data_IF_120401578076
#
_entry.id   IF_120401578076
#
_cell.length_a   1.000
_cell.length_b   1.000
_cell.length_c   1.000
_cell.angle_alpha   90.00
_cell.angle_beta   90.00
_cell.angle_gamma   90.00
#
_symmetry.space_group_name_H-M   'P 1'
#
loop_
_entity.id
_entity.type
_entity.pdbx_description
1 polymer ?
#
# COMPACT_ATOMS: atom_id res chain seq x y z
N UNK A 1 18.73 -1.74 -14.57
CA UNK A 1 18.87 0.03 -13.87
C UNK A 1 18.24 -0.81 -11.98
N UNK A 2 19.24 -0.31 -11.09
CA UNK A 2 19.09 -0.65 -9.81
C UNK A 2 18.47 0.46 -9.53
N UNK A 3 17.32 0.58 -8.79
CA UNK A 3 16.23 1.50 -8.00
C UNK A 3 17.38 2.28 -7.22
N UNK A 4 17.47 3.82 -7.07
CA UNK A 4 18.12 4.43 -5.96
C UNK A 4 16.95 4.00 -4.87
N UNK A 5 17.60 4.38 -3.51
CA UNK A 5 16.71 4.12 -2.42
C UNK A 5 15.36 5.36 -2.81
N UNK A 6 15.81 6.17 -3.26
CA UNK A 6 14.87 7.44 -3.31
C UNK A 6 13.75 6.76 -3.85
N UNK A 7 13.90 5.99 -5.16
CA UNK A 7 12.75 5.49 -5.76
C UNK A 7 11.94 4.78 -4.82
N UNK A 8 12.49 3.55 -4.47
CA UNK A 8 12.16 2.52 -3.45
C UNK A 8 11.59 3.53 -2.46
N UNK A 9 11.89 4.17 -1.67
CA UNK A 9 11.11 5.54 -1.01
C UNK A 9 10.17 5.94 -1.33
N UNK A 10 9.30 6.11 -2.50
CA UNK A 10 8.85 7.04 -3.26
C UNK A 10 7.50 6.19 -3.21
N UNK A 11 7.74 4.74 -3.52
CA UNK A 11 6.54 4.13 -4.00
C UNK A 11 6.32 3.51 -2.31
N UNK A 12 6.88 3.63 -1.50
CA UNK A 12 6.29 3.27 -0.22
C UNK A 12 6.26 3.98 0.54
N UNK A 13 6.54 5.41 0.50
CA UNK A 13 6.10 6.67 0.97
C UNK A 13 5.43 7.96 0.08
N UNK A 14 4.66 7.44 -0.71
CA UNK A 14 3.75 8.17 -1.92
C UNK A 14 3.47 9.43 -0.87
N UNK A 15 4.17 10.76 -0.34
CA UNK A 15 3.83 11.76 0.07
C UNK A 15 3.13 12.55 -0.98
N UNK A 16 1.83 13.07 -1.17
CA UNK A 16 1.51 14.17 -2.20
C UNK A 16 1.46 15.38 -1.61
N UNK A 17 2.64 16.11 -1.84
CA UNK A 17 2.85 17.68 -1.66
C UNK A 17 1.16 18.52 -1.60
N UNK A 18 0.35 18.48 -0.82
CA UNK A 18 -1.02 18.98 -0.97
C UNK A 18 -1.29 19.88 -0.17
N UNK A 19 -1.58 21.06 -0.42
CA UNK A 19 -2.32 22.47 0.00
C UNK A 19 -3.57 22.60 0.58
N UNK A 20 -3.79 22.96 1.81
CA UNK A 20 -5.39 22.72 2.38
C UNK A 20 -6.39 23.23 1.52
N UNK A 21 -7.50 22.34 1.79
CA UNK A 21 -8.82 22.67 1.38
C UNK A 21 -10.06 22.05 2.20
N UNK A 22 -11.12 22.63 2.81
CA UNK A 22 -11.84 22.34 3.93
C UNK A 22 -13.36 21.80 2.56
N UNK A 23 -13.27 20.16 2.80
CA UNK A 23 -14.25 19.13 3.09
C UNK A 23 -15.32 19.50 1.87
N UNK A 24 -15.35 18.41 0.32
CA UNK A 24 -16.02 17.81 0.03
C UNK A 24 -16.01 16.66 -0.28
N UNK A 25 -16.70 15.59 -0.09
CA UNK A 25 -16.34 14.04 -0.19
C UNK A 25 -16.47 13.60 -1.64
N UNK A 26 -16.19 14.37 -2.57
CA UNK A 26 -16.30 13.76 -4.00
C UNK A 26 -15.57 14.12 -5.04
N UNK A 27 -14.76 14.76 -4.46
CA UNK A 27 -14.00 15.35 -5.60
C UNK A 27 -12.04 15.50 -5.30
N UNK A 28 -11.65 14.42 -4.91
CA UNK A 28 -10.19 14.87 -4.57
C UNK A 28 -9.48 13.63 -4.93
N UNK A 29 -8.86 13.28 -5.73
CA UNK A 29 -7.67 12.44 -6.03
C UNK A 29 -6.60 12.52 -5.02
N UNK A 30 -6.72 13.20 -4.31
CA UNK A 30 -5.05 13.49 -3.26
C UNK A 30 -5.76 13.76 -1.99
N UNK A 31 -5.76 13.02 -1.09
CA UNK A 31 -5.62 13.07 0.89
C UNK A 31 -4.64 13.77 0.95
N UNK A 32 -4.53 15.29 1.52
CA UNK A 32 -3.17 15.90 2.19
C UNK A 32 -2.78 15.38 3.74
N UNK A 33 -1.69 15.49 3.91
CA UNK A 33 -1.17 14.68 4.86
C UNK A 33 -1.77 15.36 6.49
N UNK A 34 -2.19 15.04 7.36
CA UNK A 34 -2.62 15.47 8.74
C UNK A 34 -1.94 16.03 9.41
N UNK A 35 -2.41 17.49 9.68
CA UNK A 35 -2.16 18.45 10.98
C UNK A 35 -2.48 18.24 11.97
N UNK A 36 -1.86 18.78 13.19
CA UNK A 36 -2.71 18.65 14.30
C UNK A 36 -3.71 19.14 14.77
N UNK A 37 -3.80 20.41 13.73
CA UNK A 37 -5.38 21.08 13.97
C UNK A 37 -6.54 20.68 12.91
N UNK A 38 -6.27 19.00 12.73
CA UNK A 38 -7.49 18.51 12.22
C UNK A 38 -8.34 18.37 12.84
N UNK A 39 -9.79 18.28 12.20
CA UNK A 39 -11.21 18.12 12.92
C UNK A 39 -11.21 16.59 13.14
N UNK A 40 -11.44 15.81 14.30
CA UNK A 40 -11.48 14.29 14.66
C UNK A 40 -11.80 13.38 13.36
N UNK A 41 -12.80 13.79 12.78
CA UNK A 41 -13.23 13.15 11.76
C UNK A 41 -12.50 13.03 10.75
N UNK A 42 -11.53 13.95 10.09
CA UNK A 42 -10.45 13.84 9.44
C UNK A 42 -9.36 12.81 9.87
N UNK A 43 -8.88 13.00 11.18
CA UNK A 43 -8.06 12.28 11.93
C UNK A 43 -8.53 10.50 11.82
N UNK A 44 -9.64 10.63 11.71
CA UNK A 44 -10.22 9.37 11.78
C UNK A 44 -10.10 8.51 10.58
N UNK A 45 -10.13 9.02 9.26
CA UNK A 45 -9.93 8.73 7.82
C UNK A 45 -8.72 8.65 7.73
N UNK A 46 -7.72 9.18 8.06
CA UNK A 46 -6.17 9.06 7.76
C UNK A 46 -5.80 8.02 8.34
N UNK A 47 -6.37 7.55 9.51
CA UNK A 47 -6.14 6.28 10.64
C UNK A 47 -6.82 5.08 9.42
N UNK A 48 -7.44 4.79 9.45
CA UNK A 48 -8.37 4.35 8.54
C UNK A 48 -7.28 3.94 7.41
N UNK A 49 -6.98 5.01 6.35
CA UNK A 49 -6.55 4.68 4.96
C UNK A 49 -4.87 4.18 5.64
N UNK A 50 -3.99 4.48 6.71
CA UNK A 50 -2.82 4.39 7.08
C UNK A 50 -3.14 2.51 7.34
N UNK A 51 -4.30 2.05 8.20
CA UNK A 51 -4.57 0.60 8.68
C UNK A 51 -4.59 -0.09 7.28
N UNK A 52 -5.47 0.70 6.71
CA UNK A 52 -5.41 -0.24 4.95
C UNK A 52 -4.77 -0.48 4.65
N UNK A 53 -3.48 0.08 4.22
CA UNK A 53 -2.49 0.27 3.31
C UNK A 53 -1.92 -0.76 3.77
N UNK A 54 -1.49 -0.92 5.37
CA UNK A 54 -0.55 -1.92 5.93
C UNK A 54 -1.41 -3.25 5.55
N UNK A 55 -2.41 -3.64 5.73
CA UNK A 55 -3.44 -4.56 5.37
C UNK A 55 -2.99 -4.87 4.10
N UNK A 56 -3.20 -4.01 3.10
CA UNK A 56 -3.02 -4.61 1.05
C UNK A 56 -1.45 -4.98 1.55
N UNK A 57 -0.22 -4.36 1.77
CA UNK A 57 0.93 -4.87 1.91
C UNK A 57 1.15 -6.25 2.19
N UNK A 58 0.26 -6.91 3.27
CA UNK A 58 0.09 -7.83 4.47
C UNK A 58 -0.26 -9.04 2.73
N UNK A 59 -1.70 -8.58 2.53
CA UNK A 59 -1.91 -9.18 1.44
C UNK A 59 -1.57 -9.16 0.47
N UNK A 60 -0.75 -8.18 -0.20
CA UNK A 60 0.13 -8.43 -1.55
C UNK A 60 1.12 -9.97 -0.69
N UNK A 61 1.87 -9.84 0.59
CA UNK A 61 2.60 -10.55 0.73
C UNK A 61 2.06 -12.30 1.11
N UNK A 62 1.04 -12.07 0.80
CA UNK A 62 0.44 -13.58 1.23
C UNK A 62 0.22 -14.16 -0.17
N UNK A 63 0.08 -13.38 -1.22
CA UNK A 63 -0.81 -13.24 -2.36
C UNK A 63 0.53 -13.89 -3.47
N UNK A 64 1.74 -13.51 -3.40
CA UNK A 64 3.12 -13.73 -3.82
C UNK A 64 3.77 -15.03 -3.36
N UNK A 65 3.17 -15.69 -2.13
CA UNK A 65 3.27 -16.84 -1.20
C UNK A 65 2.54 -17.91 -3.23
N UNK A 66 1.97 -17.87 -3.16
CA UNK A 66 0.72 -18.65 -4.61
C UNK A 66 0.56 -18.09 -5.60
N UNK A 67 1.00 -16.91 -6.16
CA UNK A 67 0.78 -15.92 -7.44
C UNK A 67 2.17 -16.04 -7.94
N UNK A 68 2.09 -15.67 -9.25
CA UNK A 68 3.35 -15.19 -9.62
C UNK A 68 2.62 -13.81 -10.44
N UNK A 69 1.50 -13.40 -9.94
CA UNK A 69 1.30 -11.95 -10.39
C UNK A 69 0.42 -11.56 -9.64
N UNK A 70 0.45 -10.31 -9.08
CA UNK A 70 -0.70 -9.29 -8.10
C UNK A 70 -0.02 -7.91 -8.83
N UNK A 71 -1.57 -7.72 -8.85
CA UNK A 71 -1.90 -6.31 -8.67
C UNK A 71 -2.44 -4.90 -7.67
N UNK A 72 -1.96 -4.43 -7.26
CA UNK A 72 -2.68 -3.87 -5.89
C UNK A 72 -2.83 -2.33 -6.30
N UNK A 73 -4.35 -2.45 -6.48
CA UNK A 73 -4.88 -1.03 -6.53
C UNK A 73 -4.62 0.34 -5.30
N UNK A 74 -4.34 1.37 -6.12
CA UNK A 74 -4.12 2.40 -4.92
C UNK A 74 -5.28 2.69 -4.27
N UNK A 75 -5.38 2.55 -3.33
CA UNK A 75 -6.16 3.69 -2.28
C UNK A 75 -6.81 5.05 -3.01
N UNK A 76 -5.59 5.85 -3.32
CA UNK A 76 -5.75 7.08 -3.21
C UNK A 76 -5.69 7.66 -4.31
N UNK A 77 -5.99 6.54 -5.72
CA UNK A 77 -5.93 7.20 -6.84
C UNK A 77 -6.52 5.62 -7.61
N UNK A 78 -8.04 6.18 -7.95
CA UNK A 78 -9.00 5.01 -8.47
C UNK A 78 -8.52 4.29 -9.84
N UNK A 79 -7.56 4.66 -10.86
CA UNK A 79 -6.83 4.37 -11.65
C UNK A 79 -5.74 3.76 -12.00
N UNK A 80 -4.81 3.68 -10.85
CA UNK A 80 -3.21 3.65 -10.63
C UNK A 80 -3.62 2.30 -10.02
N UNK A 81 -2.41 1.34 -10.35
CA UNK A 81 -2.06 0.27 -10.33
C UNK A 81 -0.95 -0.30 -9.86
N UNK A 82 -0.29 -0.85 -8.52
CA UNK A 82 0.86 -1.58 -8.84
C UNK A 82 0.93 -2.79 -9.45
N UNK A 83 1.60 -2.96 -9.74
CA UNK A 83 1.44 -4.25 -11.09
C UNK A 83 3.10 -5.24 -10.24
N UNK A 84 2.79 -6.18 -10.24
CA UNK A 84 4.01 -6.88 -9.25
C UNK A 84 3.98 -8.24 -10.05
N UNK A 85 5.14 -8.75 -10.92
CA UNK A 85 5.45 -10.21 -11.60
C UNK A 85 6.68 -11.32 -10.57
N UNK A 86 6.22 -11.77 -10.82
CA UNK A 86 7.57 -12.86 -10.36
C UNK A 86 8.22 -13.49 -11.37
N UNK A 87 9.51 -13.00 -11.78
CA UNK A 87 10.42 -13.63 -12.20
C UNK A 87 11.22 -14.42 -11.68
N UNK A 88 11.65 -15.77 -11.21
CA UNK A 88 12.17 -16.17 -10.39
C UNK A 88 12.63 -15.46 -9.14
N UNK A 89 13.76 -15.45 -8.39
CA UNK A 89 14.25 -14.48 -7.25
C UNK A 89 13.96 -13.47 -7.13
N UNK A 90 13.35 -12.98 -8.47
CA UNK A 90 13.02 -11.12 -8.49
C UNK A 90 11.43 -10.73 -8.96
N UNK A 91 10.82 -9.86 -8.87
CA UNK A 91 9.92 -9.32 -8.81
C UNK A 91 10.10 -7.89 -9.78
N UNK A 92 9.45 -8.18 -10.97
CA UNK A 92 8.90 -7.25 -11.74
C UNK A 92 8.08 -6.10 -11.54
N UNK A 93 8.21 -4.93 -11.07
CA UNK A 93 7.28 -3.74 -10.96
C UNK A 93 7.15 -2.98 -11.76
N UNK A 94 5.20 -2.52 -12.21
CA UNK A 94 5.39 -1.69 -13.09
C UNK A 94 4.21 -0.51 -12.99
N UNK A 95 3.65 0.16 -13.06
CA UNK A 95 2.80 1.50 -12.32
C UNK A 95 2.55 1.40 -13.54
N UNK A 96 0.27 0.63 -13.60
CA UNK A 96 -0.35 0.87 -14.56
C UNK A 96 -1.95 1.64 -14.40
N UNK A 97 -1.84 2.48 -15.36
CA UNK A 97 -3.44 3.08 -15.53
C UNK A 97 -4.61 2.39 -16.10
N UNK A 98 -5.71 1.96 -15.90
CA UNK A 98 -6.64 1.28 -15.95
C UNK A 98 -7.64 1.58 -15.11
N UNK A 99 -9.03 2.57 -15.30
CA UNK A 99 -10.30 2.58 -14.44
C UNK A 99 -10.78 0.97 -14.49
N UNK A 100 -11.01 0.73 -13.25
CA UNK A 100 -12.04 -0.67 -13.38
C UNK A 100 -13.18 0.10 -12.32
N UNK A 101 -14.09 0.82 -12.77
CA UNK A 101 -15.35 0.85 -12.18
C UNK A 101 -16.20 -0.09 -11.03
N UNK A 102 -16.17 -1.10 -10.80
CA UNK A 102 -16.52 -2.09 -9.90
C UNK A 102 -15.99 -3.62 -9.54
N UNK A 103 -14.63 -2.95 -9.25
CA UNK A 103 -13.85 -4.47 -8.44
C UNK A 103 -13.98 -3.76 -7.05
N UNK A 104 -14.57 -4.57 -5.95
CA UNK A 104 -14.72 -4.89 -4.62
C UNK A 104 -13.48 -4.83 -4.09
N UNK A 105 -12.82 -5.75 -4.45
CA UNK A 105 -11.19 -6.09 -4.08
C UNK A 105 -10.11 -5.31 -4.48
N UNK A 106 -9.18 -4.65 -3.73
CA UNK A 106 -7.68 -3.78 -3.69
C UNK A 106 -7.02 -4.16 -4.40
N UNK A 107 -6.77 -5.81 -4.18
CA UNK A 107 -6.06 -6.84 -4.91
C UNK A 107 -6.85 -8.06 -6.15
N UNK A 108 -5.66 -8.08 -7.09
CA UNK A 108 -6.32 -9.00 -8.31
C UNK A 108 -4.94 -9.48 -8.19
N UNK A 109 -5.10 -10.83 -8.65
CA UNK A 109 -3.54 -11.83 -8.96
C UNK A 109 -4.48 -12.17 -10.36
N UNK A 110 -5.40 -12.17 -11.18
CA UNK A 110 -5.63 -12.20 -12.59
C UNK A 110 -4.87 -11.31 -13.36
N UNK A 111 -3.97 -11.66 -13.91
CA UNK A 111 -3.22 -10.71 -15.31
C UNK A 111 -3.86 -10.30 -16.04
N UNK A 112 -5.22 -11.24 -16.79
CA UNK A 112 -5.65 -10.88 -17.96
C UNK A 112 -6.62 -9.57 -17.65
N UNK A 113 -7.17 -8.96 -16.06
CA UNK A 113 -7.59 -7.85 -15.63
C UNK A 113 -7.00 -6.58 -16.69
N UNK A 114 -5.95 -6.25 -16.19
CA UNK A 114 -5.07 -4.91 -16.38
C UNK A 114 -4.07 -5.61 -18.06
N UNK A 115 -4.63 -6.30 -18.91
CA UNK A 115 -3.97 -6.56 -20.16
C UNK A 115 -4.32 -5.78 -21.06
N UNK A 116 -5.07 -4.59 -20.57
CA UNK A 116 -5.38 -3.70 -21.63
C UNK A 116 -4.98 -2.40 -20.89
N UNK A 117 -4.15 -2.08 -19.91
CA UNK A 117 -3.47 -1.50 -18.72
C UNK A 117 -2.86 -0.37 -19.54
N UNK A 118 -2.60 0.79 -19.65
CA UNK A 118 -1.09 1.42 -20.11
C UNK A 118 -0.02 1.63 -18.76
N UNK A 119 1.22 1.96 -19.08
CA UNK A 119 1.90 2.09 -17.71
C UNK A 119 2.06 3.37 -17.56
N UNK A 120 2.59 4.25 -16.33
CA UNK A 120 1.97 5.01 -15.74
C UNK A 120 3.64 5.77 -15.40
N UNK A 121 3.81 6.16 -14.18
CA UNK A 121 5.05 6.72 -14.17
C UNK A 121 6.62 5.85 -13.86
N UNK A 122 5.86 4.58 -13.82
CA UNK A 122 7.08 3.89 -13.89
C UNK A 122 7.15 2.39 -14.86
N UNK A 123 7.96 1.27 -14.84
CA UNK A 123 7.50 0.03 -15.97
C UNK A 123 8.89 -0.63 -15.63
N UNK A 124 8.46 -2.14 -15.58
CA UNK A 124 9.71 -3.05 -15.44
C UNK A 124 11.05 -2.77 -14.50
N UNK A 125 10.63 -2.26 -13.53
CA UNK A 125 11.55 -2.21 -12.14
C UNK A 125 11.80 -3.35 -11.50
N UNK A 126 13.15 -4.30 -11.56
CA UNK A 126 13.59 -5.61 -10.86
C UNK A 126 13.86 -5.16 -9.44
N UNK A 127 13.65 -6.11 -8.66
CA UNK A 127 14.04 -5.74 -7.48
C UNK A 127 13.49 -7.21 -7.17
N UNK A 128 14.93 -7.07 -5.73
CA UNK A 128 14.65 -8.79 -5.37
C UNK A 128 13.37 -9.03 -4.51
N UNK A 129 13.01 -10.59 -4.58
CA UNK A 129 11.85 -10.71 -3.87
C UNK A 129 12.06 -10.86 -2.49
N UNK A 130 13.13 -11.30 -2.01
CA UNK A 130 13.17 -11.03 0.03
C UNK A 130 13.79 -9.41 0.14
N UNK A 131 14.15 -8.45 -0.81
CA UNK A 131 13.90 -6.97 -0.31
C UNK A 131 12.75 -6.24 -0.27
N UNK A 132 11.48 -7.20 -1.24
CA UNK A 132 10.49 -6.66 -1.09
C UNK A 132 9.84 -6.93 0.51
N UNK A 133 10.00 -8.32 0.20
CA UNK A 133 9.27 -9.33 2.01
C UNK A 133 9.97 -8.54 3.22
N UNK A 134 11.22 -8.40 3.23
CA UNK A 134 11.96 -7.59 4.27
C UNK A 134 11.54 -6.16 4.86
N UNK A 135 11.09 -5.70 3.13
CA UNK A 135 10.70 -4.09 3.31
C UNK A 135 8.75 -3.91 4.54
N UNK A 136 7.99 -4.91 3.59
CA UNK A 136 6.99 -5.02 4.12
C UNK A 136 6.90 -5.41 5.90
N UNK A 137 7.61 -6.64 6.11
CA UNK A 137 7.75 -7.01 7.58
C UNK A 137 8.25 -6.13 8.36
N UNK A 138 9.57 -5.46 8.17
CA UNK A 138 9.97 -4.11 8.56
C UNK A 138 9.04 -3.21 9.03
N UNK A 139 8.72 -2.38 8.12
CA UNK A 139 7.57 -1.33 8.09
C UNK A 139 6.51 -1.97 8.96
N UNK A 140 5.83 -2.92 8.87
CA UNK A 140 4.89 -3.78 9.74
C UNK A 140 5.11 -3.46 11.48
N UNK A 141 6.75 -3.77 11.92
CA UNK A 141 7.33 -4.31 12.91
C UNK A 141 6.92 -2.85 13.48
N UNK A 142 7.83 -1.97 12.72
CA UNK A 142 8.20 -0.69 13.29
C UNK A 142 6.66 0.27 13.34
N UNK A 143 5.58 0.12 12.61
CA UNK A 143 4.45 0.70 12.78
C UNK A 143 3.86 -0.17 14.12
N UNK A 144 3.78 -1.22 14.47
CA UNK A 144 3.35 -1.89 15.85
C UNK A 144 4.10 -1.36 16.85
N UNK A 145 5.07 -1.10 16.63
CA UNK A 145 5.71 -0.86 17.59
C UNK A 145 6.11 0.98 18.12
N UNK A 146 5.68 1.35 17.10
CA UNK A 146 5.45 3.08 17.86
C UNK A 146 4.09 3.06 18.04
N UNK A 147 2.94 2.42 17.69
CA UNK A 147 1.43 2.39 18.14
C UNK A 147 1.73 1.45 19.91
N UNK A 148 2.36 0.82 20.01
CA UNK A 148 3.10 0.25 21.13
C UNK A 148 3.30 1.61 22.67
N UNK A 149 4.49 2.43 21.56
CA UNK A 149 5.14 3.34 22.34
C UNK A 149 4.16 4.78 22.36
N UNK A 150 2.95 4.82 21.61
CA UNK A 150 1.83 5.78 22.21
C UNK A 150 0.54 4.95 23.01
N UNK A 151 -0.02 4.13 22.29
CA UNK A 151 -1.36 3.16 23.11
C UNK A 151 -1.39 1.89 23.12
N UNK A 152 -0.72 1.05 23.80
CA UNK A 152 -0.97 -0.39 23.65
C UNK A 152 -2.23 -1.27 23.66
N UNK A 153 -3.09 -0.47 24.32
CA UNK A 153 -4.52 -1.03 24.41
C UNK A 153 -5.32 -1.37 23.13
N UNK A 154 -4.79 -0.15 21.81
CA UNK A 154 -5.37 0.10 20.68
C UNK A 154 -5.38 -1.20 19.92
N UNK A 155 -3.99 -2.18 20.11
CA UNK A 155 -3.86 -2.90 19.66
C UNK A 155 -4.59 -4.34 19.70
N UNK A 156 -5.25 -4.05 21.09
CA UNK A 156 -6.28 -5.41 21.03
C UNK A 156 -7.52 -5.52 20.54
N UNK A 157 -7.57 -3.94 19.54
CA UNK A 157 -9.01 -3.86 18.87
C UNK A 157 -9.06 -4.97 17.43
N UNK A 158 -10.23 -5.10 17.20
CA UNK A 158 -10.49 -6.43 16.04
C UNK A 158 -10.19 -5.47 14.82
N UNK A 159 -9.96 -4.56 14.64
CA UNK A 159 -8.98 -3.95 13.42
C UNK A 159 -8.09 -3.78 13.17
N UNK A 160 -6.68 -4.33 14.47
CA UNK A 160 -5.27 -4.41 13.94
C UNK A 160 -5.15 -6.23 14.40
N UNK A 161 -6.04 -7.40 14.03
CA UNK A 161 -6.13 -8.13 14.01
C UNK A 161 -4.97 -9.17 13.10
N UNK A 162 -5.44 -8.26 11.89
CA UNK A 162 -4.28 -8.68 11.14
C UNK A 162 -3.02 -8.80 10.81
N UNK A 163 -2.62 -7.08 11.06
CA UNK A 163 -1.50 -6.91 11.60
C UNK A 163 -0.70 -7.35 12.75
N UNK A 164 -1.47 -7.58 13.97
CA UNK A 164 -0.93 -8.24 15.19
C UNK A 164 -1.00 -9.64 14.87
N UNK A 165 -1.57 -10.80 13.27
CA UNK A 165 -1.16 -11.93 13.48
C UNK A 165 0.19 -12.17 12.29
N UNK A 166 -0.21 -10.64 11.72
CA UNK A 166 1.23 -10.92 10.88
C UNK A 166 2.07 -10.51 11.47
N UNK A 167 2.72 -9.46 12.70
CA UNK A 167 3.69 -9.37 13.59
C UNK A 167 4.18 -10.79 14.26
N UNK A 168 3.25 -11.25 15.09
CA UNK A 168 3.44 -12.52 15.93
C UNK A 168 4.41 -14.01 15.29
N UNK A 169 3.81 -13.56 13.94
CA UNK A 169 4.57 -14.74 12.69
C UNK A 169 5.83 -14.16 12.55
N UNK A 170 5.94 -12.84 12.71
CA UNK A 170 7.19 -12.31 11.72
C UNK A 170 8.37 -12.43 13.04
N UNK A 171 8.12 -12.82 14.17
CA UNK A 171 8.87 -12.69 15.54
C UNK A 171 10.19 -14.10 15.23
#
# INVERSE_FOLDING_TARGET
>A
MNLSNEELMRIINTRPEGNYYPFDLEEYDHAAYPSPNLPLSAKRIYSELILTHFELLIDVYNALKSHDYVALKYFEYSWTWLEIQVDSDYLVLSELKYEIMSLKNMICTDKFLLKDATCDSFSNVRIHKNDLIHEIRNKTIDFIIEIQGLNNDILSSIYFTQLMNFYNKSK
#
